data_IF_496025579115
#
_entry.id   IF_496025579115
#
_cell.length_a   1.000
_cell.length_b   1.000
_cell.length_c   1.000
_cell.angle_alpha   90.00
_cell.angle_beta   90.00
_cell.angle_gamma   90.00
#
_symmetry.space_group_name_H-M   'P 1'
#
loop_
_entity.id
_entity.type
_entity.pdbx_description
1 polymer ?
#
# COMPACT_ATOMS: atom_id res chain seq x y z
N UNK A 1 3.63 -18.35 17.44
CA UNK A 1 4.23 -18.52 16.33
C UNK A 1 4.66 -20.10 16.13
N UNK A 2 4.40 -21.18 15.92
CA UNK A 2 4.58 -22.45 15.77
C UNK A 2 6.53 -22.45 15.12
N UNK A 3 7.08 -23.13 16.02
CA UNK A 3 8.65 -22.91 15.48
C UNK A 3 9.08 -23.26 13.37
N UNK A 4 7.79 -24.21 13.24
CA UNK A 4 8.15 -24.07 11.73
C UNK A 4 7.41 -23.24 10.90
N UNK A 5 7.19 -22.57 10.97
CA UNK A 5 6.31 -20.91 9.99
C UNK A 5 7.58 -20.43 9.29
N UNK A 6 7.45 -20.95 7.72
CA UNK A 6 7.99 -19.86 7.04
C UNK A 6 7.71 -18.94 6.90
N UNK A 7 8.45 -17.69 7.01
CA UNK A 7 7.53 -16.20 7.07
C UNK A 7 7.55 -15.79 5.56
N UNK A 8 6.24 -15.22 5.50
CA UNK A 8 5.89 -14.97 4.64
C UNK A 8 6.54 -13.73 4.19
N UNK A 9 7.34 -13.35 3.23
CA UNK A 9 8.51 -12.30 2.44
C UNK A 9 7.63 -11.23 1.55
N UNK A 10 7.67 -10.52 1.89
CA UNK A 10 7.47 -9.09 1.22
C UNK A 10 8.58 -8.95 -0.20
N UNK A 11 8.36 -9.25 -1.10
CA UNK A 11 8.83 -9.26 -2.29
C UNK A 11 8.69 -7.91 -3.47
N UNK A 12 7.83 -6.84 -2.83
CA UNK A 12 7.75 -5.78 -3.49
C UNK A 12 6.40 -4.57 -3.42
N UNK A 13 6.36 -3.44 -2.65
CA UNK A 13 5.74 -2.54 -2.31
C UNK A 13 6.11 -1.02 -3.52
N UNK A 14 4.95 -1.65 -4.22
CA UNK A 14 5.15 -0.16 -4.88
C UNK A 14 3.71 0.55 -5.30
N UNK A 15 3.60 2.03 -4.74
CA UNK A 15 2.42 3.43 -4.71
C UNK A 15 3.00 3.60 -5.91
N UNK A 16 1.35 4.11 -6.27
CA UNK A 16 1.31 4.83 -7.67
C UNK A 16 0.22 5.29 -7.81
N UNK A 17 0.44 7.03 -8.43
CA UNK A 17 -1.28 7.36 -8.30
C UNK A 17 -0.80 9.06 -8.48
N UNK A 18 -1.84 9.69 -8.59
CA UNK A 18 -2.25 11.38 -8.42
C UNK A 18 -2.08 12.18 -7.74
N UNK A 19 -2.09 13.42 -7.73
CA UNK A 19 -2.35 14.67 -6.86
C UNK A 19 -2.95 15.56 -8.03
N UNK A 20 -3.82 15.69 -7.30
CA UNK A 20 -4.99 16.68 -8.03
C UNK A 20 -4.94 17.86 -7.03
N UNK A 21 -4.60 19.18 -6.87
CA UNK A 21 -4.33 20.03 -6.10
C UNK A 21 -4.31 19.56 -4.80
N UNK A 22 -5.09 19.21 -3.94
CA UNK A 22 -4.97 19.07 -2.45
C UNK A 22 -5.87 17.04 -2.52
N UNK A 23 -6.24 16.49 -3.69
CA UNK A 23 -6.44 15.62 -3.90
C UNK A 23 -5.54 14.43 -4.10
N UNK A 24 -5.21 13.58 -3.51
CA UNK A 24 -4.21 12.73 -3.76
C UNK A 24 -5.22 11.19 -4.28
N UNK A 25 -4.62 10.69 -4.69
CA UNK A 25 -5.37 9.34 -5.46
C UNK A 25 -4.49 8.03 -5.89
N UNK A 26 -4.09 7.20 -4.14
CA UNK A 26 -2.99 6.24 -4.47
C UNK A 26 -3.42 5.25 -4.31
N UNK A 27 -2.52 4.25 -5.24
CA UNK A 27 -2.78 2.36 -5.39
C UNK A 27 -1.38 1.90 -4.90
N UNK A 28 -1.25 0.79 -3.99
CA UNK A 28 -0.56 0.60 -3.03
C UNK A 28 -0.64 -1.01 -3.60
N UNK A 29 0.54 -1.53 -4.21
CA UNK A 29 0.48 -2.67 -4.87
C UNK A 29 1.48 -3.27 -4.27
N UNK A 30 1.41 -4.76 -3.22
CA UNK A 30 2.07 -5.34 -2.52
C UNK A 30 2.07 -6.50 -2.83
N UNK A 31 3.32 -7.49 -2.65
CA UNK A 31 3.53 -8.58 -3.31
C UNK A 31 4.16 -9.52 -2.29
N UNK A 32 3.57 -10.48 -1.89
CA UNK A 32 3.87 -11.71 -0.80
C UNK A 32 4.37 -12.59 -1.70
N UNK A 33 5.03 -13.53 -0.75
CA UNK A 33 5.61 -14.81 -1.50
C UNK A 33 6.21 -15.81 -0.17
N UNK A 34 5.34 -16.53 -0.32
CA UNK A 34 5.13 -17.86 0.14
C UNK A 34 6.95 -18.89 -0.37
N UNK A 35 8.14 -18.50 0.55
CA UNK A 35 9.00 -19.34 0.88
C UNK A 35 9.28 -20.80 0.92
N UNK A 36 8.20 -21.34 2.02
CA UNK A 36 7.97 -22.60 2.41
C UNK A 36 7.48 -23.42 1.12
N UNK A 37 6.86 -24.94 1.80
CA UNK A 37 6.29 -25.91 1.03
C UNK A 37 5.34 -26.42 1.44
N UNK A 38 4.60 -25.18 2.62
CA UNK A 38 3.60 -25.63 3.26
C UNK A 38 1.79 -23.92 2.86
N UNK A 39 1.18 -24.58 2.44
CA UNK A 39 0.17 -23.99 2.45
C UNK A 39 -0.41 -22.80 3.75
N UNK A 40 -0.12 -21.25 3.44
CA UNK A 40 -0.02 -20.52 4.45
C UNK A 40 -1.16 -19.31 4.80
N UNK A 41 -1.49 -18.66 5.37
CA UNK A 41 -2.38 -17.55 5.70
C UNK A 41 -1.30 -16.39 5.76
N UNK A 42 -1.71 -15.54 5.44
CA UNK A 42 -1.07 -14.36 5.32
C UNK A 42 -1.80 -12.77 5.99
N UNK A 43 -1.71 -12.06 7.04
CA UNK A 43 -2.21 -10.65 7.65
C UNK A 43 -0.85 -9.89 7.00
N UNK A 44 -2.17 -9.08 6.30
CA UNK A 44 -1.62 -7.03 5.47
C UNK A 44 -2.18 -7.14 6.60
N UNK A 45 -1.58 -5.82 7.79
CA UNK A 45 -2.01 -4.27 8.32
C UNK A 45 -1.65 -3.30 7.61
N UNK A 46 -2.50 -2.63 7.39
CA UNK A 46 -2.36 -1.28 6.51
C UNK A 46 -2.63 -0.37 7.30
N UNK A 47 -1.77 0.74 7.91
CA UNK A 47 -1.92 1.89 8.36
C UNK A 47 -2.69 2.87 7.27
N UNK A 48 -3.93 3.65 7.41
CA UNK A 48 -4.35 4.72 7.27
C UNK A 48 -3.65 6.39 7.53
N UNK A 49 -3.42 6.35 6.74
CA UNK A 49 -3.17 8.47 7.11
C UNK A 49 -4.21 8.64 7.41
N UNK A 50 -4.32 10.37 8.59
CA UNK A 50 -5.55 10.77 8.47
C UNK A 50 -6.08 11.19 7.34
N UNK A 51 -7.27 11.98 7.23
CA UNK A 51 -8.34 12.14 5.99
C UNK A 51 -8.25 11.44 4.63
N UNK A 52 -7.26 9.89 4.92
CA UNK A 52 -7.72 9.07 3.70
C UNK A 52 -8.82 7.76 4.18
N UNK A 53 -9.78 7.55 2.87
CA UNK A 53 -10.14 6.43 2.56
C UNK A 53 -9.87 5.85 2.23
N UNK A 54 -10.90 4.20 2.14
CA UNK A 54 -10.14 3.12 0.81
C UNK A 54 -11.19 3.46 -0.25
N UNK A 55 -10.28 3.67 -1.51
CA UNK A 55 -11.73 3.18 -2.44
C UNK A 55 -11.56 1.99 -2.93
N UNK A 56 -10.83 1.15 -3.00
CA UNK A 56 -10.86 -0.18 -3.00
C UNK A 56 -9.89 -1.07 -2.86
N UNK A 57 -10.28 -2.47 -3.17
CA UNK A 57 -8.91 -3.13 -2.75
C UNK A 57 -9.19 -4.82 -3.79
N UNK A 58 -7.84 -5.28 -4.37
CA UNK A 58 -7.68 -6.64 -4.99
C UNK A 58 -6.82 -7.09 -4.41
N UNK A 59 -7.05 -8.29 -5.03
CA UNK A 59 -5.98 -9.73 -4.76
C UNK A 59 -6.14 -9.66 -5.93
N UNK A 60 -4.66 -10.51 -5.92
CA UNK A 60 -4.16 -11.98 -7.37
C UNK A 60 -3.37 -12.77 -6.68
N UNK A 61 -3.92 -14.25 -6.81
CA UNK A 61 -3.88 -15.37 -6.09
C UNK A 61 -4.02 -16.47 -7.35
N UNK A 62 -2.81 -17.22 -7.71
CA UNK A 62 -2.64 -18.01 -8.48
C UNK A 62 -3.17 -17.34 -9.84
N UNK A 63 -2.77 -16.10 -10.27
CA UNK A 63 -2.91 -15.32 -11.17
C UNK A 63 -4.58 -15.19 -11.60
N UNK A 64 -5.06 -15.23 -10.63
CA UNK A 64 -6.81 -14.95 -10.29
C UNK A 64 -7.37 -14.18 -9.97
N UNK A 65 -7.68 -12.66 -10.06
CA UNK A 65 -7.74 -11.50 -9.42
C UNK A 65 -9.04 -11.48 -9.00
N UNK A 66 -9.30 -11.42 -7.79
CA UNK A 66 -11.00 -11.10 -6.73
C UNK A 66 -10.31 -9.79 -5.74
N UNK A 67 -12.03 -8.99 -6.42
CA UNK A 67 -11.46 -7.68 -5.87
C UNK A 67 -12.40 -7.92 -4.18
N UNK A 68 -11.62 -7.47 -3.14
CA UNK A 68 -12.36 -7.14 -2.10
C UNK A 68 -13.66 -6.38 -1.32
N UNK A 69 -14.49 -6.60 -0.90
CA UNK A 69 -15.18 -5.82 -0.07
C UNK A 69 -15.26 -5.43 1.31
N UNK A 70 -15.26 -3.97 1.61
CA UNK A 70 -15.52 -3.63 2.62
C UNK A 70 -16.00 -3.69 3.63
N UNK A 71 -15.60 -4.83 4.48
CA UNK A 71 -17.04 -4.66 5.49
C UNK A 71 -16.54 -4.35 7.26
N UNK A 72 -17.99 -4.36 7.91
CA UNK A 72 -17.44 -4.10 9.46
C UNK A 72 -16.64 -5.60 9.81
N UNK A 73 -15.86 -5.41 10.56
CA UNK A 73 -15.02 -6.48 11.69
C UNK A 73 -15.91 -7.55 11.65
N UNK A 74 -17.00 -7.36 12.29
CA UNK A 74 -17.74 -8.78 12.78
C UNK A 74 -18.12 -9.12 11.69
N UNK A 75 -19.03 -8.66 10.82
CA UNK A 75 -19.08 -9.20 9.19
C UNK A 75 -17.83 -9.97 8.51
N UNK A 76 -17.15 -9.15 8.38
CA UNK A 76 -15.94 -9.59 7.58
C UNK A 76 -15.10 -10.98 8.50
N UNK A 77 -15.53 -11.30 9.22
CA UNK A 77 -14.62 -12.63 10.16
C UNK A 77 -15.42 -13.84 10.03
N UNK A 78 -17.20 -13.03 9.86
CA UNK A 78 -18.23 -14.34 10.24
C UNK A 78 -17.99 -14.75 8.70
N UNK A 79 -17.78 -14.43 7.66
CA UNK A 79 -17.83 -14.57 6.07
C UNK A 79 -16.67 -15.44 6.07
N UNK A 80 -15.19 -14.48 6.37
CA UNK A 80 -14.26 -15.71 6.27
C UNK A 80 -13.91 -16.57 6.74
N UNK A 81 -14.41 -17.16 8.11
CA UNK A 81 -14.54 -18.42 8.51
C UNK A 81 -15.14 -19.34 7.95
N UNK A 82 -16.70 -19.12 7.24
CA UNK A 82 -17.34 -19.50 6.67
C UNK A 82 -17.11 -19.90 5.19
N UNK A 83 -15.97 -19.00 4.50
CA UNK A 83 -15.26 -19.38 3.14
C UNK A 83 -13.92 -20.21 3.57
N UNK A 84 -13.50 -20.29 4.43
CA UNK A 84 -11.96 -20.77 5.06
C UNK A 84 -12.33 -22.35 4.64
N UNK A 85 -13.50 -22.27 5.68
CA UNK A 85 -14.15 -24.01 5.87
C UNK A 85 -14.49 -24.51 4.77
N UNK A 86 -15.05 -24.00 3.36
CA UNK A 86 -15.28 -24.36 2.09
C UNK A 86 -14.18 -24.44 1.45
N UNK A 87 -12.90 -23.88 1.73
CA UNK A 87 -11.72 -24.03 0.57
C UNK A 87 -11.84 -22.95 -0.82
N UNK A 88 -12.68 -22.38 -0.37
CA UNK A 88 -12.87 -20.80 -1.68
C UNK A 88 -12.08 -19.69 -1.16
N UNK A 89 -11.86 -19.16 -1.77
CA UNK A 89 -10.42 -18.04 -1.53
C UNK A 89 -11.05 -16.84 -1.16
N UNK A 90 -10.39 -16.59 -0.12
CA UNK A 90 -11.09 -15.67 0.74
C UNK A 90 -10.17 -14.61 0.49
N UNK A 91 -10.57 -13.66 -0.20
CA UNK A 91 -9.60 -12.09 0.75
C UNK A 91 -10.33 -11.32 1.48
N UNK A 92 -10.28 -11.36 2.56
CA UNK A 92 -11.10 -10.19 3.30
C UNK A 92 -10.49 -8.98 3.92
N UNK A 93 -11.38 -8.23 3.21
CA UNK A 93 -10.43 -6.89 4.35
C UNK A 93 -11.24 -6.07 5.55
N UNK A 94 -10.90 -5.86 6.69
CA UNK A 94 -11.93 -5.21 7.40
C UNK A 94 -10.95 -3.88 8.81
N UNK A 95 -11.62 -3.25 8.94
CA UNK A 95 -11.04 -2.04 9.12
C UNK A 95 -10.90 -2.44 11.02
N UNK A 96 -9.42 -2.43 11.36
CA UNK A 96 -9.41 -2.64 13.09
C UNK A 96 -9.48 -1.01 13.48
N UNK A 97 -9.82 -0.56 14.92
CA UNK A 97 -9.69 0.83 15.07
C UNK A 97 -10.16 1.71 13.98
N UNK A 98 -10.00 2.50 14.26
CA UNK A 98 -10.01 3.99 13.87
C UNK A 98 -9.02 4.33 12.67
N UNK A 99 -8.19 3.59 12.01
CA UNK A 99 -6.96 4.20 10.90
C UNK A 99 -6.17 2.84 10.79
N UNK A 100 -6.65 1.31 10.79
CA UNK A 100 -5.54 0.74 10.25
C UNK A 100 -6.30 -0.66 9.65
N UNK A 101 -6.62 -1.11 8.48
CA UNK A 101 -7.46 -2.22 7.72
C UNK A 101 -6.35 -3.43 7.79
N UNK A 102 -6.75 -4.59 8.05
CA UNK A 102 -6.22 -5.86 8.39
C UNK A 102 -7.04 -6.96 7.16
N UNK A 103 -6.09 -6.90 6.32
CA UNK A 103 -6.50 -8.09 5.52
C UNK A 103 -5.79 -9.35 5.38
N UNK A 104 -6.69 -10.45 5.54
CA UNK A 104 -6.56 -11.53 5.28
C UNK A 104 -6.14 -12.39 4.44
N UNK A 105 -5.42 -13.12 3.92
CA UNK A 105 -4.65 -13.73 2.85
C UNK A 105 -4.60 -15.04 2.77
N UNK A 106 -5.74 -15.77 2.27
CA UNK A 106 -5.45 -17.16 2.10
C UNK A 106 -6.44 -17.83 0.75
N UNK A 107 -5.79 -19.14 0.17
CA UNK A 107 -4.16 -19.77 0.26
C UNK A 107 -2.92 -19.19 -0.04
N UNK A 108 -2.25 -18.76 0.47
CA UNK A 108 -0.99 -18.95 -0.05
C UNK A 108 -0.18 -19.97 -0.47
N UNK A 109 -0.22 -20.71 -1.42
CA UNK A 109 0.62 -21.65 -2.32
C UNK A 109 1.75 -21.62 -1.39
N UNK A 110 2.06 -22.99 -1.41
CA UNK A 110 3.87 -23.21 -1.40
C UNK A 110 4.69 -22.63 -2.74
N UNK A 111 5.59 -21.68 -2.24
CA UNK A 111 6.41 -21.15 -3.15
C UNK A 111 5.77 -19.80 -4.11
N UNK A 112 4.55 -20.16 -3.86
CA UNK A 112 3.83 -18.67 -4.71
C UNK A 112 3.69 -17.75 -4.12
N UNK A 113 2.97 -16.39 -4.87
CA UNK A 113 3.32 -15.16 -4.80
C UNK A 113 1.38 -14.89 -4.45
N UNK A 114 1.13 -13.72 -3.67
CA UNK A 114 0.20 -12.94 -3.75
C UNK A 114 0.60 -11.52 -4.28
N UNK A 115 -0.58 -10.98 -4.93
CA UNK A 115 -0.57 -9.50 -4.90
C UNK A 115 -2.11 -8.89 -4.55
N UNK A 116 -1.19 -8.00 -3.26
CA UNK A 116 -2.82 -7.01 -2.99
C UNK A 116 -2.73 -5.66 -3.36
N UNK A 117 -3.53 -5.48 -3.92
CA UNK A 117 -3.99 -3.81 -4.31
C UNK A 117 -4.70 -2.92 -3.38
N UNK A 118 -4.02 -2.19 -3.03
CA UNK A 118 -5.30 -1.49 -1.94
C UNK A 118 -5.25 0.36 -2.52
N UNK A 119 -6.49 0.39 -3.46
CA UNK A 119 -6.23 2.25 -3.54
C UNK A 119 -7.21 3.44 -2.38
N UNK A 120 -6.46 3.95 -2.59
CA UNK A 120 -6.67 5.14 -1.41
C UNK A 120 -7.13 6.21 -2.30
N UNK A 121 -8.00 7.09 -1.58
CA UNK A 121 -8.18 8.77 -1.57
C UNK A 121 -8.03 9.50 -0.60
N UNK A 122 -7.13 10.88 -0.37
CA UNK A 122 -6.59 11.18 0.95
C UNK A 122 -7.01 13.22 0.31
N UNK A 123 -7.42 13.43 1.08
CA UNK A 123 -7.82 15.02 1.22
C UNK A 123 -6.11 15.34 1.93
N UNK A 124 -5.22 16.31 0.99
CA UNK A 124 -3.96 16.19 1.54
C UNK A 124 -4.09 17.69 2.59
N UNK A 125 -3.44 17.88 3.68
CA UNK A 125 -3.26 19.20 4.36
C UNK A 125 -2.67 20.17 4.03
N UNK A 126 -3.40 21.05 4.16
CA UNK A 126 -2.53 22.89 3.80
C UNK A 126 -2.32 23.89 5.27
N UNK A 127 -1.25 23.75 4.87
CA UNK A 127 -0.49 24.84 6.17
C UNK A 127 0.28 25.74 5.93
N UNK A 128 0.24 27.22 5.74
CA UNK A 128 0.95 27.70 5.54
C UNK A 128 0.67 28.30 3.82
N UNK A 129 0.07 27.97 3.04
CA UNK A 129 0.13 27.95 1.70
C UNK A 129 0.69 26.33 1.43
N UNK A 130 1.09 25.58 1.76
CA UNK A 130 1.44 24.26 1.26
C UNK A 130 1.28 23.10 1.81
N UNK A 131 1.10 22.43 0.91
CA UNK A 131 0.48 21.21 0.80
C UNK A 131 1.47 20.35 0.97
N UNK A 132 0.77 19.24 1.73
CA UNK A 132 1.80 18.17 2.32
C UNK A 132 1.29 16.42 2.30
N UNK A 133 1.89 15.57 1.34
CA UNK A 133 1.98 14.34 1.59
C UNK A 133 2.73 13.28 1.77
N UNK A 134 2.56 12.82 2.97
CA UNK A 134 3.33 11.32 3.28
C UNK A 134 2.93 10.31 3.13
N UNK A 135 3.89 9.63 2.15
CA UNK A 135 3.64 8.11 1.86
C UNK A 135 4.61 6.91 2.63
N UNK A 136 4.15 6.04 3.78
CA UNK A 136 4.67 5.07 4.45
C UNK A 136 5.30 4.43 3.30
N UNK A 137 6.75 4.49 3.33
CA UNK A 137 7.42 3.50 3.16
C UNK A 137 7.86 2.65 3.41
N UNK A 138 7.66 2.18 5.10
CA UNK A 138 8.04 1.24 5.98
C UNK A 138 7.49 0.26 6.32
N UNK A 139 6.25 0.57 5.69
CA UNK A 139 5.07 -0.52 5.91
C UNK A 139 5.76 -1.88 5.60
N UNK A 140 6.92 -2.21 4.82
CA UNK A 140 7.63 -3.36 4.41
C UNK A 140 8.24 -3.79 5.91
N UNK A 141 8.68 -3.36 7.04
CA UNK A 141 9.15 -3.91 7.83
C UNK A 141 8.45 -5.26 8.26
N UNK A 142 6.92 -5.41 8.33
CA UNK A 142 6.24 -6.30 8.96
C UNK A 142 6.32 -7.86 8.18
N UNK A 143 7.01 -7.99 7.30
CA UNK A 143 7.89 -8.97 6.97
C UNK A 143 8.91 -9.19 6.96
N UNK A 144 9.29 -10.02 7.67
CA UNK A 144 10.72 -11.02 8.08
C UNK A 144 11.37 -11.44 6.84
N UNK A 145 12.30 -10.83 6.16
CA UNK A 145 13.14 -11.27 4.98
C UNK A 145 13.72 -10.06 4.33
N UNK A 146 14.68 -10.52 3.63
CA UNK A 146 15.48 -9.23 3.22
C UNK A 146 14.89 -8.52 1.65
N UNK A 147 14.50 -7.70 1.79
CA UNK A 147 14.75 -6.92 -0.05
C UNK A 147 13.75 -7.03 -0.65
N UNK A 148 12.45 -6.77 -0.93
CA UNK A 148 11.28 -6.74 -1.00
C UNK A 148 12.04 -5.31 -2.09
N UNK A 149 11.72 -5.18 -3.51
CA UNK A 149 12.13 -3.70 -4.43
C UNK A 149 10.58 -2.97 -3.66
N UNK A 150 10.72 -1.91 -3.28
CA UNK A 150 9.97 -0.55 -2.95
C UNK A 150 10.62 0.40 -3.80
N UNK A 151 9.02 1.10 -4.56
CA UNK A 151 8.98 2.28 -5.39
C UNK A 151 7.96 3.02 -5.27
N UNK A 152 7.83 4.30 -6.09
CA UNK A 152 6.72 5.21 -6.15
C UNK A 152 6.77 5.96 -7.49
N UNK A 153 5.88 5.98 -7.62
CA UNK A 153 5.34 6.84 -8.96
C UNK A 153 4.16 7.73 -8.76
N UNK A 154 4.24 9.34 -8.85
CA UNK A 154 2.90 9.77 -8.19
C UNK A 154 3.34 11.05 -9.78
N UNK A 155 1.79 11.20 -10.16
CA UNK A 155 1.85 12.89 -11.14
C UNK A 155 1.10 13.69 -9.96
N UNK A 156 1.86 14.94 -10.30
CA UNK A 156 1.26 16.10 -9.43
C UNK A 156 0.36 16.97 -10.75
N UNK A 157 -0.45 17.49 -10.24
CA UNK A 157 -0.95 18.62 -11.17
C UNK A 157 -1.90 19.57 -10.26
N UNK A 158 -1.59 20.96 -10.62
CA UNK A 158 -1.95 21.74 -9.53
C UNK A 158 -2.98 23.28 -10.74
N UNK A 159 -3.76 23.34 -10.32
CA UNK A 159 -4.92 24.64 -10.64
C UNK A 159 -4.08 25.44 -10.76
N UNK A 160 -3.44 25.83 -9.67
CA UNK A 160 -2.33 27.42 -10.02
C UNK A 160 -0.38 26.68 -10.13
N UNK A 161 -0.04 27.33 -10.67
CA UNK A 161 1.45 27.33 -10.97
C UNK A 161 2.34 26.69 -10.05
N UNK A 162 2.87 25.79 -9.67
CA UNK A 162 3.31 25.73 -9.06
C UNK A 162 4.59 26.04 -8.97
N UNK A 163 4.86 26.79 -7.81
CA UNK A 163 5.86 27.39 -7.12
C UNK A 163 7.13 26.76 -6.35
N UNK A 164 6.54 25.88 -5.45
CA UNK A 164 7.81 25.03 -4.83
C UNK A 164 6.99 23.40 -4.68
N UNK A 165 8.62 22.88 -4.85
CA UNK A 165 7.93 21.19 -4.76
C UNK A 165 9.12 20.66 -4.04
N UNK A 166 9.25 19.78 -3.22
CA UNK A 166 10.52 19.05 -2.38
C UNK A 166 9.74 18.45 -1.16
N UNK A 167 11.14 17.48 -1.57
CA UNK A 167 10.84 16.32 -0.63
C UNK A 167 12.05 15.98 0.56
N UNK A 168 11.90 15.91 1.56
CA UNK A 168 13.23 15.44 2.83
C UNK A 168 13.53 13.96 2.89
N UNK A 169 13.03 13.40 1.65
CA UNK A 169 13.93 12.40 1.21
C UNK A 169 14.66 12.79 0.35
N UNK A 170 16.26 12.12 0.21
CA UNK A 170 17.15 12.63 -0.61
C UNK A 170 17.15 11.33 -1.94
N UNK A 171 16.56 10.50 -1.99
CA UNK A 171 16.36 9.37 -2.77
C UNK A 171 14.81 9.82 -3.97
N UNK A 172 14.08 10.34 -3.06
CA UNK A 172 13.21 11.28 -4.35
C UNK A 172 13.51 12.37 -5.48
N UNK A 173 13.33 11.93 -6.70
CA UNK A 173 13.49 12.69 -7.96
C UNK A 173 12.08 13.16 -8.27
N UNK A 174 12.20 14.61 -8.69
CA UNK A 174 11.55 15.49 -9.11
C UNK A 174 11.45 16.09 -10.62
N UNK A 175 10.58 15.29 -11.31
CA UNK A 175 10.57 16.20 -12.66
C UNK A 175 9.60 17.23 -12.74
N UNK A 176 9.31 18.37 -12.85
CA UNK A 176 8.92 19.49 -13.25
C UNK A 176 8.39 19.16 -14.80
N UNK A 177 6.68 19.46 -14.78
CA UNK A 177 6.03 19.13 -16.23
C UNK A 177 5.34 20.13 -16.28
N UNK A 178 5.96 21.32 -16.76
CA UNK A 178 5.34 23.08 -17.17
C UNK A 178 5.28 23.34 -15.85
N UNK A 179 4.12 24.77 -16.05
CA UNK A 179 4.00 25.34 -14.69
C UNK A 179 3.10 24.60 -13.65
N UNK A 180 2.65 23.92 -14.27
CA UNK A 180 1.82 22.97 -13.19
C UNK A 180 1.60 21.70 -12.77
N UNK A 181 2.61 21.21 -13.30
CA UNK A 181 3.18 19.79 -12.86
C UNK A 181 4.23 19.07 -12.43
N UNK A 182 3.94 18.13 -12.12
CA UNK A 182 5.34 16.99 -11.97
C UNK A 182 5.18 15.72 -11.62
N UNK A 183 6.13 14.67 -12.14
CA UNK A 183 6.49 13.85 -11.62
C UNK A 183 7.19 13.39 -11.07
N UNK A 184 6.77 13.04 -9.51
CA UNK A 184 8.18 12.50 -8.47
C UNK A 184 7.72 11.11 -8.61
N UNK A 185 8.87 10.43 -8.62
CA UNK A 185 9.60 9.29 -8.54
C UNK A 185 10.33 8.65 -7.30
N UNK A 186 10.33 7.66 -6.37
CA UNK A 186 10.92 7.13 -5.76
C UNK A 186 11.88 5.62 -6.12
N UNK A 187 12.82 5.33 -5.91
CA UNK A 187 13.33 4.28 -6.30
C UNK A 187 14.14 3.30 -4.77
N UNK A 188 13.53 2.66 -3.70
CA UNK A 188 14.44 2.29 -3.04
C UNK A 188 15.84 2.07 -3.13
N UNK A 189 16.86 3.22 -2.71
CA UNK A 189 18.31 2.82 -2.61
C UNK A 189 18.99 1.89 -1.40
N UNK A 190 20.09 2.21 -0.97
CA UNK A 190 21.01 1.51 -0.20
C UNK A 190 21.04 2.56 1.43
N UNK A 191 20.48 3.50 1.43
CA UNK A 191 20.63 4.29 2.69
C UNK A 191 19.32 4.43 3.36
N UNK A 192 18.46 3.24 3.04
CA UNK A 192 17.38 2.90 4.22
C UNK A 192 16.22 3.06 4.18
N UNK A 193 14.90 2.94 4.63
CA UNK A 193 13.61 2.70 4.01
C UNK A 193 13.12 4.21 5.14
N UNK A 194 13.43 5.48 4.04
CA UNK A 194 12.43 6.42 4.38
C UNK A 194 11.12 6.77 4.23
N UNK A 195 10.21 7.66 4.55
CA UNK A 195 9.00 7.99 4.17
C UNK A 195 9.10 8.40 2.88
N UNK A 196 8.07 8.49 1.34
CA UNK A 196 8.04 9.75 0.80
C UNK A 196 7.28 10.98 1.35
N UNK A 197 7.92 11.90 1.92
CA UNK A 197 7.51 13.22 2.62
C UNK A 197 7.38 14.02 1.19
N UNK A 198 6.48 14.93 0.24
CA UNK A 198 6.26 15.69 -0.77
C UNK A 198 5.32 17.02 0.11
N UNK A 199 6.26 18.44 0.14
CA UNK A 199 5.81 19.06 0.33
C UNK A 199 5.86 20.38 -0.90
N UNK A 200 4.35 21.34 -1.40
CA UNK A 200 4.27 22.10 -2.38
C UNK A 200 3.60 22.80 -2.20
N UNK A 201 3.66 24.20 -3.13
CA UNK A 201 2.55 25.34 -3.50
C UNK A 201 2.16 25.92 -4.84
#
# INVERSE_FOLDING_TARGET
LPPDASPITLTGYHVEGSITDQVAELSYRIVFRNPGDRRLEGVLLVPLPADAALSGFSMIIAGKETKGELLEASQASSIYQSIVSRAIDPGLLELVGERMFRAKVFPIEPRGEVVATLKMTQTLSKSGGLVTLSVPMRSARFAQGEGGRTSARISLKTSRALRTILSSNSEVRIAREGEHGATISYEEGSTGHQDLALTFS
#
